data_IF_680236057411
#
_entry.id   IF_680236057411
#
_cell.length_a   1.000
_cell.length_b   1.000
_cell.length_c   1.000
_cell.angle_alpha   90.00
_cell.angle_beta   90.00
_cell.angle_gamma   90.00
#
_symmetry.space_group_name_H-M   'P 1'
#
loop_
_entity.id
_entity.type
_entity.pdbx_description
1 polymer ?
#
# COMPACT_ATOMS: atom_id res chain seq x y z
N UNK A 1 -8.73 -2.82 0.97
CA UNK A 1 -7.64 -2.06 0.98
C UNK A 1 -6.85 -1.90 0.27
N UNK A 2 -5.65 -0.99 0.49
CA UNK A 2 -4.97 -0.80 -0.51
C UNK A 2 -3.27 -1.57 0.20
N UNK A 3 -2.32 -1.18 -0.23
CA UNK A 3 -0.98 -1.68 0.27
C UNK A 3 -0.37 -1.14 -0.39
N UNK A 4 1.22 -0.22 0.22
CA UNK A 4 2.51 0.41 -0.52
C UNK A 4 3.92 -0.22 0.10
N UNK A 5 4.28 -1.09 -0.04
CA UNK A 5 5.26 -2.11 0.47
C UNK A 5 6.30 -2.30 -0.44
N UNK A 6 7.61 -1.91 0.13
CA UNK A 6 8.56 -2.32 -0.04
C UNK A 6 9.02 -3.97 -0.75
N UNK A 7 9.99 -4.33 -1.55
CA UNK A 7 10.59 -5.11 -1.40
C UNK A 7 11.78 -5.35 -1.32
N UNK A 8 12.32 -6.75 -1.41
CA UNK A 8 13.73 -7.22 -0.64
C UNK A 8 14.92 -6.00 -1.74
N UNK A 9 14.72 -4.96 -2.41
CA UNK A 9 15.46 -4.26 -3.46
C UNK A 9 15.22 -2.77 -3.00
N UNK A 10 13.89 -2.62 -2.35
CA UNK A 10 13.70 -1.27 -2.07
C UNK A 10 12.63 -0.40 -2.74
N UNK A 11 12.29 -1.82 -3.77
CA UNK A 11 11.11 -1.05 -4.69
C UNK A 11 9.89 -0.89 -4.19
N UNK A 12 9.34 -0.11 -4.07
CA UNK A 12 7.66 0.23 -3.73
C UNK A 12 6.45 -0.40 -4.76
N UNK A 13 6.00 -1.71 -4.09
CA UNK A 13 5.23 -2.45 -4.67
C UNK A 13 3.64 -2.20 -4.26
N UNK A 14 2.52 -1.89 -4.76
CA UNK A 14 1.23 -1.60 -4.98
C UNK A 14 0.38 -2.66 -4.91
N UNK A 15 -0.67 -2.90 -4.01
CA UNK A 15 -1.35 -3.81 -3.86
C UNK A 15 -2.70 -3.51 -3.59
N UNK A 16 -4.33 -3.99 -3.92
CA UNK A 16 -5.38 -3.46 -4.16
C UNK A 16 -5.73 -5.47 -3.23
N UNK A 17 -6.65 -5.59 -2.18
CA UNK A 17 -7.27 -6.38 -1.53
C UNK A 17 -8.34 -6.42 -1.52
N UNK A 18 -8.92 -7.20 -2.20
CA UNK A 18 -11.06 -7.06 -1.73
C UNK A 18 -10.58 -8.41 -0.42
N UNK A 19 -12.37 -8.40 0.20
CA UNK A 19 -12.44 -9.70 1.20
C UNK A 19 -12.88 -10.61 -0.01
N UNK A 20 -12.17 -12.08 0.12
CA UNK A 20 -12.82 -13.24 -0.53
C UNK A 20 -12.08 -12.83 -1.60
N UNK A 21 -11.17 -12.15 -2.65
CA UNK A 21 -9.98 -11.78 -3.66
C UNK A 21 -8.73 -12.11 -3.40
N UNK A 22 -7.75 -12.91 -3.87
CA UNK A 22 -6.45 -12.81 -4.12
C UNK A 22 -5.57 -11.24 -4.20
N UNK A 23 -4.88 -10.75 -3.78
CA UNK A 23 -3.65 -10.07 -3.47
C UNK A 23 -4.01 -9.43 -5.38
N UNK A 24 -4.22 -7.97 -5.61
CA UNK A 24 -3.46 -7.87 -6.70
C UNK A 24 -3.01 -6.91 -6.88
N UNK A 25 -2.04 -6.85 -7.85
CA UNK A 25 -0.89 -6.02 -8.36
C UNK A 25 -1.41 -4.84 -9.25
N UNK A 26 -1.36 -3.67 -8.60
CA UNK A 26 -1.55 -2.55 -9.17
C UNK A 26 -1.03 -1.86 -9.42
N UNK A 27 -1.16 -0.80 -9.96
CA UNK A 27 0.04 1.02 -10.93
C UNK A 27 0.54 1.67 -9.79
N UNK A 28 1.49 2.56 -9.69
CA UNK A 28 1.71 3.82 -8.75
C UNK A 28 0.44 4.57 -8.69
N UNK A 29 0.68 4.51 -10.30
CA UNK A 29 -0.29 5.55 -10.13
C UNK A 29 -2.33 5.42 -9.88
N UNK A 30 -2.67 3.89 -9.91
CA UNK A 30 -3.41 3.72 -9.39
C UNK A 30 -3.87 4.09 -8.10
N UNK A 31 -3.14 3.34 -6.95
CA UNK A 31 -2.49 3.59 -5.85
C UNK A 31 -2.28 4.90 -5.47
N UNK A 32 -1.86 6.04 -6.18
CA UNK A 32 -1.94 7.14 -5.75
C UNK A 32 -3.58 8.20 -5.88
N UNK A 33 -3.91 7.76 -7.24
CA UNK A 33 -5.23 8.26 -7.23
C UNK A 33 -6.25 7.99 -6.27
N UNK A 34 -6.38 6.54 -5.82
CA UNK A 34 -7.12 5.95 -5.15
C UNK A 34 -7.01 6.34 -3.69
N UNK A 35 -5.79 6.33 -3.21
CA UNK A 35 -5.48 6.79 -1.68
C UNK A 35 -5.93 8.76 -1.75
N UNK A 36 -5.78 9.37 -2.72
CA UNK A 36 -6.03 10.78 -2.72
C UNK A 36 -7.83 11.22 -2.98
N UNK A 37 -8.65 10.19 -3.64
CA UNK A 37 -9.60 10.53 -4.17
C UNK A 37 -10.51 9.36 -3.08
N UNK A 38 -10.51 8.57 -2.37
CA UNK A 38 -11.01 7.68 -1.50
C UNK A 38 -11.66 7.93 -0.17
N UNK A 39 -12.36 8.00 0.37
CA UNK A 39 -13.19 7.69 1.89
C UNK A 39 -11.90 6.89 2.69
N UNK A 40 -11.18 7.32 2.84
CA UNK A 40 -10.36 6.37 3.85
C UNK A 40 -10.63 6.17 5.35
N UNK A 41 -11.15 4.94 5.48
CA UNK A 41 -11.90 4.55 6.87
C UNK A 41 -10.46 4.65 7.95
N UNK A 42 -9.68 4.29 7.35
CA UNK A 42 -8.13 3.77 8.83
C UNK A 42 -7.31 3.79 7.86
N UNK A 43 -5.83 3.93 8.53
CA UNK A 43 -4.95 4.12 7.74
C UNK A 43 -3.59 2.92 9.00
N UNK A 44 -2.69 2.52 8.52
CA UNK A 44 -1.91 1.35 9.26
C UNK A 44 -0.61 1.92 8.42
N UNK A 45 0.16 2.85 9.05
CA UNK A 45 1.79 2.52 9.18
C UNK A 45 1.96 1.49 9.29
N UNK A 46 3.26 0.96 8.36
CA UNK A 46 3.86 -0.53 8.23
C UNK A 46 5.13 -0.14 8.78
N UNK A 47 5.78 0.10 10.47
CA UNK A 47 7.32 -0.26 10.08
C UNK A 47 7.99 -1.27 9.81
N UNK A 48 9.60 -1.16 9.45
CA UNK A 48 10.46 -2.09 8.58
C UNK A 48 12.04 -1.15 9.84
N UNK A 49 11.72 -2.02 10.50
CA UNK A 49 13.18 -1.80 11.52
C UNK A 49 14.25 -1.83 10.52
N UNK A 50 15.21 -0.87 10.77
CA UNK A 50 16.34 -0.70 10.18
C UNK A 50 16.41 -0.42 8.52
N UNK A 51 15.30 0.06 7.78
CA UNK A 51 14.99 0.31 6.76
C UNK A 51 14.65 1.93 6.78
N UNK A 52 15.61 2.33 6.41
CA UNK A 52 15.70 4.04 6.90
C UNK A 52 15.27 4.81 5.50
N UNK A 53 15.15 4.26 4.45
CA UNK A 53 14.73 4.73 3.10
C UNK A 53 13.17 4.53 2.17
N UNK A 54 12.23 3.63 2.96
CA UNK A 54 10.91 4.00 2.98
C UNK A 54 10.33 4.17 3.71
N UNK A 55 9.17 4.50 3.93
CA UNK A 55 7.69 4.32 4.70
C UNK A 55 7.03 3.22 3.73
N UNK A 56 6.36 2.62 4.55
CA UNK A 56 5.34 1.47 4.04
C UNK A 56 4.39 1.75 4.72
N UNK A 57 2.76 1.77 3.70
CA UNK A 57 1.54 1.83 4.91
C UNK A 57 0.30 0.43 3.84
N UNK A 58 -0.91 0.57 5.07
CA UNK A 58 -2.11 0.18 4.32
C UNK A 58 -2.97 1.11 4.42
N UNK A 59 -3.83 1.48 3.50
CA UNK A 59 -5.08 1.93 3.75
C UNK A 59 -6.42 1.31 3.88
N UNK A 60 -7.67 1.75 4.50
CA UNK A 60 -9.01 0.90 4.52
C UNK A 60 -9.61 1.40 3.91
N UNK A 61 -10.33 1.53 2.69
CA UNK A 61 -11.51 2.04 2.16
C UNK A 61 -12.64 0.75 2.51
#
# INVERSE_FOLDING_TARGET
>A
MYSATANKSGRMQYHKVKPGESKLRISRSEFISTYNSAQIVSLRPIQSPGNDSEFQLEFFI
#
